data_IF_823145795793
#
_entry.id   IF_823145795793
#
_cell.length_a   1.000
_cell.length_b   1.000
_cell.length_c   1.000
_cell.angle_alpha   90.00
_cell.angle_beta   90.00
_cell.angle_gamma   90.00
#
_symmetry.space_group_name_H-M   'P 1'
#
loop_
_entity.id
_entity.type
_entity.pdbx_description
1 polymer ?
#
# COMPACT_ATOMS: atom_id res chain seq x y z
N UNK A 1 -5.99 -0.41 21.73
CA UNK A 1 -5.97 -0.60 20.62
C UNK A 1 -4.76 -1.18 20.12
N UNK A 2 -4.46 -2.64 18.89
CA UNK A 2 -3.65 -3.11 18.91
C UNK A 2 -2.86 -2.61 18.38
N UNK A 3 -1.45 -2.30 18.41
CA UNK A 3 -0.11 -1.79 17.08
C UNK A 3 -0.38 -2.67 16.16
N UNK A 4 -0.64 -2.17 14.79
CA UNK A 4 -0.40 -2.53 13.59
C UNK A 4 1.41 -2.47 13.02
N UNK A 5 2.30 -1.23 13.20
CA UNK A 5 2.86 -0.83 13.02
C UNK A 5 3.65 -0.70 14.47
N UNK A 6 4.92 -1.04 14.81
CA UNK A 6 5.79 -0.47 15.49
C UNK A 6 7.02 -0.43 15.45
N UNK A 7 8.02 0.64 15.08
CA UNK A 7 9.03 0.70 14.71
C UNK A 7 9.77 1.54 15.93
N UNK A 8 11.32 0.95 16.68
CA UNK A 8 11.73 1.63 17.38
C UNK A 8 13.24 1.50 17.08
N UNK A 9 14.20 2.87 17.35
CA UNK A 9 15.17 2.88 16.50
C UNK A 9 15.66 2.07 15.79
N UNK A 10 14.77 2.42 14.54
CA UNK A 10 14.98 1.90 13.01
C UNK A 10 15.36 2.50 12.35
N UNK A 11 16.79 1.98 11.45
CA UNK A 11 17.66 2.44 10.52
C UNK A 11 17.03 1.81 9.18
N UNK A 12 16.64 2.46 7.92
CA UNK A 12 16.65 1.71 6.37
C UNK A 12 17.07 2.22 5.64
N UNK A 13 17.42 1.07 4.91
CA UNK A 13 18.69 1.82 3.22
C UNK A 13 18.74 0.43 3.15
N UNK A 14 19.93 0.06 2.25
CA UNK A 14 20.23 -0.95 1.34
C UNK A 14 20.98 -1.06 2.16
N UNK A 15 22.41 -1.08 2.74
CA UNK A 15 23.32 -1.45 3.38
C UNK A 15 23.86 -0.37 4.49
N UNK A 16 24.68 -0.74 5.37
CA UNK A 16 24.93 -0.14 6.78
C UNK A 16 25.92 1.38 6.01
N UNK A 17 26.33 1.55 5.25
CA UNK A 17 27.26 2.53 4.66
C UNK A 17 26.39 3.41 3.77
N UNK A 18 24.73 2.91 3.49
CA UNK A 18 24.00 3.62 2.71
C UNK A 18 22.51 3.75 3.63
N UNK A 19 22.47 3.89 4.92
CA UNK A 19 21.13 4.80 5.67
C UNK A 19 20.61 5.81 4.30
N UNK A 20 19.05 5.61 4.75
CA UNK A 20 18.03 6.58 3.83
C UNK A 20 17.41 7.42 4.88
N UNK A 21 17.27 6.51 6.32
CA UNK A 21 16.54 7.19 7.24
C UNK A 21 16.55 6.39 8.55
N UNK A 22 16.33 7.11 10.05
CA UNK A 22 15.64 6.92 11.02
C UNK A 22 14.98 7.12 11.59
N UNK A 23 14.07 6.46 12.48
CA UNK A 23 12.69 6.55 12.94
C UNK A 23 13.17 5.82 14.33
N UNK A 24 12.86 7.14 15.07
CA UNK A 24 12.97 6.62 16.52
C UNK A 24 12.00 5.83 17.38
N UNK A 25 10.94 6.44 16.98
CA UNK A 25 9.92 5.85 17.75
C UNK A 25 8.31 6.24 16.62
N UNK A 26 7.85 4.73 15.79
CA UNK A 26 6.57 4.89 15.44
C UNK A 26 5.44 3.95 16.06
N UNK A 27 3.92 4.60 16.16
CA UNK A 27 3.23 3.36 16.52
C UNK A 27 2.14 3.71 15.53
N UNK A 28 1.41 3.11 14.45
CA UNK A 28 0.74 3.05 13.93
C UNK A 28 -0.51 1.96 14.50
N UNK A 29 -1.75 2.33 15.20
CA UNK A 29 -2.49 1.33 15.46
C UNK A 29 -3.98 0.35 14.54
N UNK A 30 -4.79 -0.05 14.79
CA UNK A 30 -5.80 -0.47 14.01
C UNK A 30 -6.41 0.36 13.55
N UNK A 31 -6.84 0.62 12.15
CA UNK A 31 -7.66 1.49 11.53
C UNK A 31 -7.07 2.66 11.44
N UNK A 32 -5.98 3.21 11.55
CA UNK A 32 -5.77 4.18 11.01
C UNK A 32 -5.40 4.61 9.47
N UNK A 33 -5.33 6.01 9.13
CA UNK A 33 -5.20 6.23 8.27
C UNK A 33 -4.13 7.31 8.22
N UNK A 34 -2.97 7.24 7.66
CA UNK A 34 -1.68 7.78 7.67
C UNK A 34 -1.08 7.91 6.70
N UNK A 35 -0.82 9.55 6.69
CA UNK A 35 0.63 9.84 5.18
C UNK A 35 1.84 10.17 6.04
N UNK A 36 2.84 9.88 4.83
CA UNK A 36 4.21 10.35 5.12
C UNK A 36 4.52 10.67 3.86
N UNK A 37 5.09 12.14 3.96
CA UNK A 37 5.27 12.73 3.13
C UNK A 37 6.82 12.77 3.00
N UNK A 38 7.59 13.97 2.08
CA UNK A 38 8.74 14.00 2.52
C UNK A 38 9.68 14.57 0.69
N UNK A 39 10.73 14.53 0.44
CA UNK A 39 11.26 15.05 -0.48
C UNK A 39 11.21 13.53 -1.18
N UNK A 40 11.32 13.83 -2.78
CA UNK A 40 11.88 12.24 -3.85
C UNK A 40 13.07 12.17 -3.21
N UNK A 41 13.76 10.66 -3.76
CA UNK A 41 14.47 10.25 -3.11
C UNK A 41 15.09 9.72 -1.51
N UNK A 42 14.29 10.47 -0.71
CA UNK A 42 14.49 10.98 0.97
C UNK A 42 14.45 9.10 1.76
N UNK A 43 14.08 8.39 0.80
CA UNK A 43 13.89 7.04 1.78
C UNK A 43 12.19 6.75 1.98
N UNK A 44 11.30 7.39 1.90
CA UNK A 44 9.77 6.54 1.87
C UNK A 44 9.29 5.90 1.03
N UNK A 45 9.74 5.31 -0.18
CA UNK A 45 9.27 3.69 -0.33
C UNK A 45 10.33 3.16 0.02
N UNK A 46 11.45 3.18 0.75
CA UNK A 46 12.35 2.23 1.27
C UNK A 46 11.48 1.95 2.65
N UNK A 47 11.20 2.74 3.56
CA UNK A 47 10.30 2.32 4.39
C UNK A 47 9.34 1.63 4.38
N UNK A 48 8.39 2.32 3.25
CA UNK A 48 7.27 1.29 2.84
C UNK A 48 7.45 0.07 2.56
N UNK A 49 8.82 -0.26 2.12
CA UNK A 49 9.15 -1.35 1.73
C UNK A 49 9.71 -2.47 3.04
N UNK A 50 10.08 -1.87 3.38
CA UNK A 50 10.50 -2.86 4.63
C UNK A 50 9.48 -2.95 5.92
N UNK A 51 8.16 -2.07 5.77
CA UNK A 51 7.04 -2.36 6.70
C UNK A 51 6.29 -3.62 5.82
N UNK A 52 6.50 -3.49 4.51
CA UNK A 52 5.90 -4.78 3.34
C UNK A 52 6.92 -5.95 3.63
N UNK A 53 7.52 -6.28 4.45
CA UNK A 53 8.76 -6.76 4.44
C UNK A 53 9.30 -7.22 3.14
N UNK A 54 9.42 -5.97 2.35
CA UNK A 54 10.49 -6.25 1.03
C UNK A 54 11.49 -6.58 0.94
N UNK A 55 12.24 -5.54 1.79
CA UNK A 55 13.23 -4.76 2.31
C UNK A 55 13.83 -5.13 4.09
N UNK A 56 14.72 -5.68 4.18
CA UNK A 56 15.02 -5.68 5.56
C UNK A 56 15.52 -3.99 5.92
N UNK A 57 15.63 -4.24 7.23
CA UNK A 57 16.20 -2.91 8.10
C UNK A 57 17.30 -3.23 8.44
N UNK A 58 18.21 -1.97 8.32
CA UNK A 58 19.66 -2.06 8.88
C UNK A 58 19.98 -2.33 10.39
N UNK A 59 19.10 -1.97 11.12
CA UNK A 59 18.64 -2.04 12.39
C UNK A 59 18.02 -1.18 13.16
N UNK A 60 17.78 -1.68 14.33
CA UNK A 60 17.06 -1.49 15.67
C UNK A 60 15.17 -2.38 15.06
N UNK A 61 13.99 -1.81 15.61
CA UNK A 61 12.81 -2.89 15.99
C UNK A 61 11.79 -2.71 14.89
N UNK A 62 11.39 -3.39 14.32
CA UNK A 62 10.73 -3.06 13.64
C UNK A 62 9.27 -4.36 13.58
N UNK A 63 7.89 -4.03 14.08
CA UNK A 63 7.11 -5.40 14.43
C UNK A 63 5.46 -4.74 13.35
N UNK A 64 5.12 -5.53 12.62
CA UNK A 64 4.01 -5.20 12.37
C UNK A 64 3.70 -6.80 12.30
N UNK A 65 1.92 -6.36 12.88
CA UNK A 65 1.10 -7.11 13.63
C UNK A 65 1.62 -7.91 14.57
N UNK A 66 2.74 -7.08 15.35
CA UNK A 66 3.34 -7.98 16.72
C UNK A 66 4.18 -8.77 16.36
N UNK A 67 4.46 -8.98 15.03
CA UNK A 67 5.71 -10.01 14.58
C UNK A 67 7.03 -9.29 14.14
N UNK A 68 8.35 -9.94 14.18
CA UNK A 68 9.62 -9.26 13.89
C UNK A 68 9.87 -9.80 12.22
N UNK A 69 8.99 -11.15 12.40
CA UNK A 69 9.08 -11.91 11.03
C UNK A 69 8.18 -11.80 9.78
N UNK A 70 8.18 -13.03 9.16
CA UNK A 70 7.43 -12.82 8.19
C UNK A 70 5.50 -12.43 8.53
N UNK A 71 4.74 -11.72 7.75
CA UNK A 71 3.31 -12.00 7.72
C UNK A 71 2.76 -13.18 7.29
N UNK A 72 1.80 -13.24 7.28
CA UNK A 72 0.72 -14.47 7.10
C UNK A 72 0.73 -14.14 5.43
N UNK A 73 0.18 -14.82 4.65
CA UNK A 73 -0.06 -14.17 3.25
C UNK A 73 -1.06 -13.65 2.93
N UNK A 74 -0.94 -11.97 2.70
CA UNK A 74 -2.28 -11.81 2.50
C UNK A 74 -2.73 -10.18 3.59
N UNK A 75 -1.99 -10.63 4.04
CA UNK A 75 -2.24 -9.53 5.11
C UNK A 75 -2.14 -8.21 4.97
N UNK A 76 -1.12 -8.23 4.19
CA UNK A 76 -0.13 -6.50 3.79
C UNK A 76 -0.54 -6.78 2.52
N UNK A 77 -1.43 -5.94 1.78
CA UNK A 77 -1.20 -5.37 0.93
C UNK A 77 -0.43 -4.15 0.05
N UNK A 78 0.49 -4.15 -1.07
CA UNK A 78 1.02 -2.85 -1.21
C UNK A 78 0.97 -2.73 -2.79
N UNK A 79 0.42 -1.43 -2.75
CA UNK A 79 0.02 -0.79 -4.07
C UNK A 79 1.66 -0.07 -4.19
N UNK A 80 2.19 -0.38 -5.01
CA UNK A 80 3.76 0.41 -5.65
C UNK A 80 3.07 1.36 -6.84
N UNK A 81 4.22 2.27 -6.64
CA UNK A 81 4.26 3.48 -7.48
C UNK A 81 4.03 3.40 -9.23
N UNK A 82 4.67 1.86 -9.10
CA UNK A 82 4.66 1.62 -10.69
C UNK A 82 3.65 0.38 -10.52
N UNK A 83 2.54 0.36 -10.34
CA UNK A 83 1.57 -0.21 -9.97
C UNK A 83 1.52 -1.80 -10.50
N UNK A 84 2.40 -2.41 -11.25
CA UNK A 84 3.22 -3.57 -11.14
C UNK A 84 1.90 -4.79 -11.71
N UNK A 85 0.91 -3.94 -12.84
CA UNK A 85 -0.24 -4.79 -13.49
C UNK A 85 0.17 -5.55 -14.98
N UNK A 86 -0.65 -6.59 -14.93
CA UNK A 86 -0.17 -7.35 -16.21
C UNK A 86 -0.79 -6.87 -17.30
N UNK A 87 0.00 -5.92 -18.27
CA UNK A 87 -0.65 -5.04 -19.07
C UNK A 87 -1.53 -5.55 -20.10
N UNK A 88 -1.47 -6.91 -20.50
CA UNK A 88 -2.02 -7.88 -21.91
C UNK A 88 -2.82 -8.49 -21.01
N UNK A 89 -2.98 -9.16 -19.66
CA UNK A 89 -4.41 -9.53 -19.23
C UNK A 89 -5.23 -8.98 -19.23
N UNK A 90 -6.71 -8.94 -19.00
CA UNK A 90 -7.91 -8.16 -18.38
C UNK A 90 -7.61 -7.38 -17.13
N UNK A 91 -8.92 -6.94 -16.85
CA UNK A 91 -9.03 -6.24 -15.38
C UNK A 91 -9.61 -7.28 -14.57
N UNK A 92 -10.45 -8.07 -14.83
CA UNK A 92 -10.78 -9.56 -13.80
C UNK A 92 -9.05 -10.27 -13.96
N UNK A 93 -8.85 -11.03 -14.85
CA UNK A 93 -7.46 -11.34 -14.71
C UNK A 93 -6.12 -11.16 -13.49
N UNK A 94 -6.16 -9.62 -13.73
CA UNK A 94 -5.52 -8.70 -13.01
C UNK A 94 -5.72 -8.69 -11.31
N UNK A 95 -6.77 -8.54 -11.18
CA UNK A 95 -7.60 -8.59 -9.97
C UNK A 95 -7.78 -10.27 -9.59
N UNK A 96 -8.01 -10.98 -9.97
CA UNK A 96 -8.27 -12.54 -9.52
C UNK A 96 -6.83 -12.96 -9.02
N UNK A 97 -5.71 -12.56 -9.54
CA UNK A 97 -4.42 -12.32 -8.98
C UNK A 97 -3.95 -11.87 -7.39
N UNK A 98 -4.70 -10.99 -7.16
CA UNK A 98 -5.05 -10.36 -5.50
C UNK A 98 -5.63 -11.43 -5.13
N UNK A 99 -7.20 -11.76 -5.35
CA UNK A 99 -7.65 -12.76 -4.81
C UNK A 99 -7.28 -14.09 -4.12
N UNK A 100 -6.61 -14.82 -5.42
CA UNK A 100 -5.76 -16.19 -4.84
C UNK A 100 -4.71 -16.07 -4.35
N UNK A 101 -4.04 -15.13 -4.02
CA UNK A 101 -3.34 -14.96 -3.27
C UNK A 101 -2.67 -15.85 -1.64
N UNK A 102 -4.37 -15.86 -0.93
CA UNK A 102 -4.40 -16.75 -0.16
C UNK A 102 -5.05 -18.30 0.12
N UNK A 103 -4.96 -18.91 -1.64
CA UNK A 103 -5.48 -20.04 -2.02
C UNK A 103 -4.14 -21.08 -1.88
N UNK A 104 -4.38 -22.51 -1.85
CA UNK A 104 -3.10 -23.35 -2.03
C UNK A 104 -2.34 -23.32 -3.09
N UNK A 105 -1.58 -23.14 -3.45
CA UNK A 105 -0.31 -23.48 -4.83
C UNK A 105 -1.23 -24.42 -5.75
N UNK A 106 -1.66 -25.49 -5.20
CA UNK A 106 -2.43 -26.55 -6.20
C UNK A 106 -3.44 -26.12 -6.83
N UNK A 107 -4.79 -24.97 -6.15
CA UNK A 107 -6.31 -24.70 -6.55
C UNK A 107 -5.51 -23.41 -7.69
N UNK A 108 -4.56 -22.22 -7.37
CA UNK A 108 -3.99 -21.23 -8.37
C UNK A 108 -3.74 -21.94 -8.97
N UNK A 109 -3.04 -23.06 -9.85
CA UNK A 109 -2.51 -23.96 -10.53
C UNK A 109 -4.04 -24.46 -11.44
N UNK A 110 -4.65 -24.81 -10.51
CA UNK A 110 -5.85 -25.86 -11.82
C UNK A 110 -6.78 -25.01 -12.37
N UNK A 111 -6.73 -23.24 -11.89
CA UNK A 111 -7.72 -22.68 -12.51
C UNK A 111 -9.29 -22.94 -11.82
N UNK A 112 -9.41 -23.74 -11.19
CA UNK A 112 -10.65 -24.03 -10.13
C UNK A 112 -10.56 -23.28 -9.18
N UNK A 113 -11.35 -22.22 -8.94
CA UNK A 113 -11.56 -20.98 -7.93
C UNK A 113 -12.79 -21.41 -7.13
N UNK A 114 -13.32 -21.51 -6.18
CA UNK A 114 -13.71 -21.29 -5.20
C UNK A 114 -15.18 -20.12 -5.63
N UNK A 115 -16.14 -20.49 -5.54
CA UNK A 115 -17.31 -19.58 -6.38
C UNK A 115 -17.17 -18.35 -5.18
N UNK A 116 -16.79 -18.05 -3.61
CA UNK A 116 -16.36 -16.93 -3.09
C UNK A 116 -15.17 -16.13 -3.30
N UNK A 117 -14.23 -16.57 -4.02
CA UNK A 117 -12.78 -16.03 -4.67
C UNK A 117 -13.58 -15.45 -5.80
N UNK A 118 -14.29 -16.03 -6.88
CA UNK A 118 -15.41 -15.13 -7.85
C UNK A 118 -15.82 -13.92 -7.78
N UNK A 119 -16.84 -14.25 -6.71
CA UNK A 119 -17.63 -13.22 -6.11
C UNK A 119 -16.99 -11.84 -5.47
N UNK A 120 -16.21 -12.30 -5.25
CA UNK A 120 -14.75 -11.21 -4.00
C UNK A 120 -14.22 -10.07 -5.33
N UNK A 121 -13.95 -11.08 -6.29
CA UNK A 121 -13.40 -10.30 -7.65
C UNK A 121 -14.49 -8.91 -8.60
N UNK A 122 -15.53 -9.77 -8.43
CA UNK A 122 -16.21 -9.28 -8.94
C UNK A 122 -17.14 -7.96 -8.07
N UNK A 123 -17.68 -7.97 -7.07
CA UNK A 123 -17.52 -7.24 -5.84
C UNK A 123 -16.58 -6.04 -5.97
N UNK A 124 -15.20 -6.68 -5.81
CA UNK A 124 -14.29 -5.41 -5.90
C UNK A 124 -14.27 -4.48 -7.40
N UNK A 125 -13.86 -4.97 -8.14
CA UNK A 125 -14.13 -4.82 -9.38
C UNK A 125 -15.06 -3.37 -9.69
N UNK A 126 -16.46 -3.88 -9.21
CA UNK A 126 -17.17 -3.00 -9.22
C UNK A 126 -17.13 -2.00 -8.01
N UNK A 127 -16.76 -2.24 -7.09
CA UNK A 127 -16.19 -1.23 -5.84
C UNK A 127 -15.50 0.03 -6.39
N UNK A 128 -14.32 -0.63 -7.53
CA UNK A 128 -13.97 0.58 -8.57
C UNK A 128 -14.74 1.59 -9.58
N UNK A 129 -15.94 0.81 -10.06
CA UNK A 129 -16.48 1.49 -11.25
C UNK A 129 -15.64 0.90 -12.23
N UNK A 130 -15.07 -0.21 -12.41
CA UNK A 130 -14.28 -1.05 -13.88
C UNK A 130 -15.35 -2.00 -14.41
N UNK A 131 -16.97 -2.40 -14.00
CA UNK A 131 -17.36 -3.36 -14.57
C UNK A 131 -17.83 -3.39 -16.09
N UNK A 132 -17.74 -1.84 -16.16
CA UNK A 132 -17.85 -2.19 -17.67
C UNK A 132 -16.59 -2.54 -18.55
N UNK A 133 -15.63 -2.46 -18.02
CA UNK A 133 -14.16 -2.74 -18.77
C UNK A 133 -13.62 -4.58 -17.93
N UNK A 134 -14.24 -4.94 -17.05
CA UNK A 134 -13.99 -6.28 -16.84
C UNK A 134 -13.17 -7.02 -17.72
N UNK A 135 -13.72 -7.47 -18.83
CA UNK A 135 -12.74 -8.21 -20.12
C UNK A 135 -11.89 -7.31 -21.02
N UNK A 136 -11.39 -5.93 -20.63
CA UNK A 136 -10.66 -5.20 -21.34
C UNK A 136 -9.00 -5.17 -20.41
N UNK A 137 -8.40 -5.30 -21.61
CA UNK A 137 -6.79 -5.83 -21.47
C UNK A 137 -6.53 -4.31 -20.65
N UNK A 138 -5.89 -4.22 -19.68
CA UNK A 138 -5.22 -3.30 -18.68
C UNK A 138 -4.33 -2.08 -19.62
N UNK A 139 -3.85 -2.69 -20.51
CA UNK A 139 -2.95 -1.37 -21.72
C UNK A 139 -3.98 -0.91 -22.34
N UNK A 140 -5.49 -1.35 -22.46
CA UNK A 140 -6.21 -0.03 -23.10
C UNK A 140 -6.77 0.93 -22.07
N UNK A 141 -6.48 0.47 -21.01
CA UNK A 141 -6.90 1.57 -19.90
C UNK A 141 -6.44 2.95 -19.64
N UNK A 142 -6.89 4.31 -19.26
CA UNK A 142 -6.45 4.97 -18.84
C UNK A 142 -5.39 4.80 -17.49
N UNK A 143 -4.88 5.96 -17.31
CA UNK A 143 -3.56 5.96 -15.91
C UNK A 143 -4.79 5.81 -15.00
N UNK A 144 -5.83 6.22 -14.81
CA UNK A 144 -6.64 6.46 -13.57
C UNK A 144 -7.32 5.19 -13.25
N UNK A 145 -7.63 4.48 -14.95
CA UNK A 145 -8.27 2.95 -14.40
C UNK A 145 -7.14 2.28 -14.31
N UNK A 146 -6.24 2.29 -14.87
CA UNK A 146 -5.45 1.50 -13.96
C UNK A 146 -4.55 1.10 -12.88
N UNK A 147 -4.82 2.56 -11.98
CA UNK A 147 -4.79 2.65 -10.80
C UNK A 147 -5.72 2.11 -10.03
N UNK A 148 -7.08 2.29 -10.56
CA UNK A 148 -8.08 1.78 -9.83
C UNK A 148 -7.84 0.00 -9.87
N UNK A 149 -7.87 -0.46 -10.80
CA UNK A 149 -7.13 -1.90 -10.51
C UNK A 149 -6.15 -2.51 -10.40
N UNK A 150 -5.04 -2.01 -10.08
CA UNK A 150 -4.03 -2.13 -8.73
C UNK A 150 -4.73 -1.96 -7.51
N UNK A 151 -5.61 -1.07 -7.12
CA UNK A 151 -6.16 -0.57 -5.75
C UNK A 151 -7.00 -1.71 -5.63
N UNK A 152 -8.02 -2.80 -6.93
CA UNK A 152 -8.60 -3.95 -7.12
C UNK A 152 -8.21 -5.22 -6.46
N UNK A 153 -7.42 -5.05 -7.24
CA UNK A 153 -6.55 -6.05 -7.13
C UNK A 153 -5.57 -6.60 -5.40
N UNK A 154 -5.26 -5.17 -4.91
CA UNK A 154 -5.11 -5.44 -3.27
C UNK A 154 -6.09 -5.41 -2.83
N UNK A 155 -6.86 -5.06 -3.14
CA UNK A 155 -8.30 -4.86 -1.57
C UNK A 155 -9.09 -6.75 -1.46
N UNK A 156 -8.78 -7.02 -3.41
CA UNK A 156 -9.67 -8.73 -3.56
C UNK A 156 -8.58 -9.83 -2.66
N UNK A 157 -7.37 -9.16 -2.14
CA UNK A 157 -6.60 -9.35 -1.72
C UNK A 157 -6.77 -10.11 -0.03
N UNK A 158 -7.39 -8.55 0.80
CA UNK A 158 -8.25 -8.84 1.84
C UNK A 158 -7.24 -8.36 2.78
N UNK A 159 -6.61 -7.53 2.46
CA UNK A 159 -5.32 -7.23 3.53
C UNK A 159 -6.57 -6.52 4.87
N UNK A 160 -5.24 -6.87 5.88
CA UNK A 160 -5.52 -5.49 6.74
C UNK A 160 -4.63 -4.28 7.13
N UNK A 161 -3.89 -4.27 6.32
CA UNK A 161 -2.85 -3.21 6.15
C UNK A 161 -2.75 -3.07 4.92
N UNK A 162 -2.86 -1.87 4.31
CA UNK A 162 -2.85 -1.23 3.20
C UNK A 162 -1.14 -0.44 2.57
N UNK A 163 -0.78 -0.62 2.07
CA UNK A 163 0.66 0.35 1.85
C UNK A 163 0.44 0.87 0.56
N UNK A 164 0.58 2.31 0.35
CA UNK A 164 0.16 2.65 -0.89
C UNK A 164 1.63 3.75 -1.05
N UNK A 165 2.18 3.49 -1.90
CA UNK A 165 3.28 4.28 -2.69
C UNK A 165 2.72 5.24 -3.60
N UNK A 166 2.80 6.76 -3.54
CA UNK A 166 2.46 7.54 -4.86
C UNK A 166 1.20 7.26 -4.77
N UNK A 167 0.28 6.36 -4.98
CA UNK A 167 -0.84 6.05 -5.80
C UNK A 167 -1.75 6.44 -6.35
N UNK A 168 -1.71 8.19 -5.80
CA UNK A 168 -2.72 8.99 -6.38
C UNK A 168 -2.06 9.73 -7.53
N UNK A 169 -0.34 9.84 -7.65
CA UNK A 169 -0.05 10.42 -8.87
C UNK A 169 0.15 10.26 -9.81
N UNK A 170 0.44 11.31 -10.77
CA UNK A 170 -0.46 11.55 -12.12
C UNK A 170 -1.72 11.29 -12.40
N UNK A 171 -2.86 11.66 -11.49
CA UNK A 171 -3.98 11.71 -11.45
C UNK A 171 -4.32 13.22 -11.64
N UNK A 172 -5.52 13.75 -12.43
CA UNK A 172 -6.14 14.80 -12.52
C UNK A 172 -7.07 14.74 -10.92
N UNK A 173 -7.48 15.91 -10.71
CA UNK A 173 -7.85 16.24 -9.00
C UNK A 173 -9.15 15.98 -8.64
N UNK A 174 -10.32 15.51 -10.21
CA UNK A 174 -11.42 14.75 -10.34
C UNK A 174 -10.88 13.21 -9.25
N UNK A 175 -10.35 12.79 -10.83
CA UNK A 175 -10.05 11.16 -10.53
C UNK A 175 -9.10 10.87 -8.89
N UNK A 176 -8.64 11.81 -8.76
CA UNK A 176 -7.74 11.47 -7.40
C UNK A 176 -9.17 11.59 -6.51
N UNK A 177 -10.07 12.49 -6.06
CA UNK A 177 -11.27 12.30 -5.33
C UNK A 177 -12.10 11.25 -5.03
N UNK A 178 -12.42 11.02 -6.63
CA UNK A 178 -13.25 9.56 -6.67
C UNK A 178 -11.79 8.19 -6.21
N UNK A 179 -10.93 7.99 -7.30
CA UNK A 179 -10.08 7.14 -6.08
C UNK A 179 -9.96 6.75 -4.99
N UNK A 180 -9.24 8.10 -4.29
CA UNK A 180 -9.41 7.92 -2.53
C UNK A 180 -11.20 7.61 -1.86
N UNK A 181 -12.21 8.63 -2.16
CA UNK A 181 -13.26 8.30 -1.67
C UNK A 181 -13.52 7.20 -1.87
N UNK A 182 -13.70 5.88 -3.10
CA UNK A 182 -13.69 4.66 -2.92
C UNK A 182 -12.66 3.69 -1.80
N UNK A 183 -11.46 3.95 -2.03
CA UNK A 183 -10.24 3.82 -0.74
C UNK A 183 -10.89 3.68 0.23
N UNK A 184 -11.02 5.17 0.41
CA UNK A 184 -11.42 5.53 1.86
C UNK A 184 -12.48 4.80 2.74
N UNK A 185 -13.62 4.35 1.50
CA UNK A 185 -14.86 3.62 1.97
C UNK A 185 -14.52 2.29 2.10
N UNK A 186 -13.78 1.76 1.75
CA UNK A 186 -13.62 0.53 1.48
C UNK A 186 -12.48 0.26 3.21
N UNK A 187 -11.60 1.11 3.19
CA UNK A 187 -10.89 0.62 4.80
C UNK A 187 -11.21 1.00 5.75
N UNK A 188 -12.36 2.27 5.85
CA UNK A 188 -13.01 2.48 6.86
C UNK A 188 -14.11 1.82 7.20
N UNK A 189 -14.68 0.82 6.46
CA UNK A 189 -16.21 0.17 6.82
C UNK A 189 -15.21 -1.32 6.66
N UNK A 190 -14.80 -1.40 6.38
CA UNK A 190 -13.22 -2.93 7.12
C UNK A 190 -12.49 -2.93 8.17
N UNK A 191 -12.22 -1.56 8.76
CA UNK A 191 -11.27 -1.54 9.90
C UNK A 191 -10.04 -1.76 9.44
N UNK A 192 -9.33 -1.46 8.34
CA UNK A 192 -8.08 -2.15 7.59
C UNK A 192 -6.98 -0.21 7.91
N UNK A 193 -6.34 -0.44 8.50
CA UNK A 193 -5.28 0.40 8.54
C UNK A 193 -4.44 0.83 7.15
N UNK A 194 -4.50 1.80 7.10
CA UNK A 194 -4.06 2.24 5.52
C UNK A 194 -2.91 3.57 5.53
N UNK A 195 -1.61 2.91 4.70
CA UNK A 195 -0.52 4.03 4.89
C UNK A 195 -0.07 4.37 3.85
N UNK A 196 -0.01 5.86 3.21
CA UNK A 196 -0.10 6.49 2.03
C UNK A 196 1.59 7.03 2.09
N UNK A 197 2.36 7.26 0.88
CA UNK A 197 3.30 7.71 0.88
C UNK A 197 2.61 8.93 0.01
N UNK A 198 3.46 10.12 0.17
CA UNK A 198 2.94 11.26 -0.65
C UNK A 198 4.57 12.25 -0.81
N UNK A 199 4.25 12.73 -2.11
CA UNK A 199 5.22 14.26 -2.38
C UNK A 199 4.55 15.20 -1.91
N UNK A 200 2.96 15.76 -2.24
CA UNK A 200 2.05 16.70 -2.15
C UNK A 200 1.10 16.43 -0.79
N UNK A 201 1.68 17.78 0.01
CA UNK A 201 1.34 17.74 0.97
C UNK A 201 -0.38 18.17 1.29
N UNK A 202 -1.06 18.53 0.15
CA UNK A 202 -2.11 19.02 -0.11
C UNK A 202 -3.01 17.25 -0.56
N UNK A 203 -2.52 16.33 -0.34
CA UNK A 203 -2.88 15.03 -0.87
C UNK A 203 -3.05 14.03 0.91
N UNK A 204 -1.51 14.71 1.09
CA UNK A 204 -1.20 13.86 2.88
C UNK A 204 -2.54 14.46 3.64
N UNK A 205 -3.28 16.09 3.42
CA UNK A 205 -4.02 15.86 4.74
C UNK A 205 -5.39 15.51 4.39
N UNK A 206 -5.55 14.29 3.18
CA UNK A 206 -6.81 13.14 2.70
C UNK A 206 -6.75 12.60 4.23
N UNK A 207 -5.23 11.98 4.86
CA UNK A 207 -5.01 11.18 6.28
C UNK A 207 -5.50 12.30 7.95
N UNK A 208 -5.44 10.95 8.33
CA UNK A 208 -5.73 11.36 10.09
C UNK A 208 -4.48 11.62 10.60
N UNK A 209 -3.41 11.31 10.35
CA UNK A 209 -2.16 11.44 10.98
C UNK A 209 -1.28 11.70 9.83
N UNK A 210 0.07 12.35 10.00
CA UNK A 210 0.86 13.06 8.84
C UNK A 210 2.25 12.91 9.61
N UNK A 211 3.12 12.19 8.91
CA UNK A 211 4.15 11.92 9.36
C UNK A 211 5.52 12.34 8.47
N UNK A 212 6.46 13.44 8.39
CA UNK A 212 7.22 14.16 7.62
C UNK A 212 8.52 13.44 7.98
N UNK A 213 9.41 12.40 6.59
CA UNK A 213 10.41 12.33 6.65
C UNK A 213 11.52 13.44 5.79
N UNK A 214 12.44 13.91 6.37
CA UNK A 214 13.25 15.34 6.54
C UNK A 214 14.42 14.87 6.70
N UNK A 215 15.41 15.56 5.97
CA UNK A 215 17.15 15.73 6.11
C UNK A 215 17.16 16.04 7.55
N UNK A 216 17.94 15.17 8.20
CA UNK A 216 18.50 15.36 9.51
C UNK A 216 20.27 16.50 9.44
N UNK A 217 20.04 17.50 9.96
CA UNK A 217 21.08 18.60 9.50
C UNK A 217 22.36 18.09 10.21
N UNK A 218 22.77 17.20 11.02
CA UNK A 218 23.35 16.82 12.14
C UNK A 218 23.71 15.27 11.61
N UNK A 219 23.10 14.82 10.73
CA UNK A 219 23.49 13.16 9.81
C UNK A 219 23.26 13.43 8.48
N UNK A 220 23.96 12.43 7.56
CA UNK A 220 23.88 12.27 6.13
C UNK A 220 22.34 11.29 6.26
N UNK A 221 21.48 11.03 6.58
CA UNK A 221 20.31 10.85 6.84
C UNK A 221 19.16 11.01 6.93
N UNK A 222 17.69 10.80 6.92
CA UNK A 222 16.70 11.29 6.90
C UNK A 222 15.90 11.16 8.55
N UNK A 223 14.94 11.92 9.20
CA UNK A 223 14.43 11.72 10.34
C UNK A 223 12.88 12.02 10.31
N UNK A 224 12.52 11.04 10.81
CA UNK A 224 10.72 10.53 10.67
C UNK A 224 10.54 11.42 11.94
N UNK A 225 9.54 12.68 11.44
CA UNK A 225 8.45 13.32 12.50
C UNK A 225 7.24 13.66 12.41
N UNK A 226 6.45 13.07 13.02
CA UNK A 226 4.75 13.58 13.44
C UNK A 226 4.34 15.07 13.32
N UNK A 227 4.03 15.38 11.81
CA UNK A 227 3.42 17.03 12.07
C UNK A 227 2.32 17.11 12.06
N UNK A 228 1.31 18.50 12.53
CA UNK A 228 0.32 18.84 11.85
C UNK A 228 -0.22 19.44 11.18
N UNK A 229 -0.98 19.23 9.56
CA UNK A 229 -0.79 19.81 8.54
C UNK A 229 -2.95 19.94 8.15
#
# INVERSE_FOLDING_TARGET
MSSVIHAVNLKIGYSPDSILGEIDNLEIEQGEIVSIVGESGIGKTTFLKSIARLVNPISGTLKVFDTEGVSARGVIGYIPQKLGLIKHETVYSNVLEGAICNESILRSISGFHEEKVIDKVKETIELMNLSDKIDEPVKRLSGGQQRRVAIARTIAQGPKLILADEFLSELDDKTVENVWKSMLEYVTSNNITLVIVEHNIERARLAERCFKLEKNEESDYSILSEVKI
#
